data_IF_711900504533
#
_entry.id   IF_711900504533
#
_cell.length_a   1.000
_cell.length_b   1.000
_cell.length_c   1.000
_cell.angle_alpha   90.00
_cell.angle_beta   90.00
_cell.angle_gamma   90.00
#
_symmetry.space_group_name_H-M   'P 1'
#
loop_
_entity.id
_entity.type
_entity.pdbx_description
1 polymer ?
#
# COMPACT_ATOMS: atom_id res chain seq x y z
N UNK A 1 -7.70 -16.43 -4.92
CA UNK A 1 -6.98 -15.43 -6.03
C UNK A 1 -6.05 -15.82 -6.94
N UNK A 2 -5.93 -15.44 -8.06
CA UNK A 2 -4.73 -16.08 -8.87
C UNK A 2 -3.71 -15.54 -8.54
N UNK A 3 -2.00 -15.14 -8.58
CA UNK A 3 -0.83 -15.32 -7.71
C UNK A 3 -0.98 -14.30 -9.41
N UNK A 4 -0.67 -15.09 -10.47
CA UNK A 4 -0.59 -14.66 -11.95
C UNK A 4 -1.13 -13.51 -12.26
N UNK A 5 -2.15 -12.87 -11.82
CA UNK A 5 -2.53 -11.53 -12.19
C UNK A 5 -2.20 -10.31 -11.38
N UNK A 6 -1.29 -10.41 -10.83
CA UNK A 6 0.22 -9.49 -9.85
C UNK A 6 1.19 -9.13 -10.54
N UNK A 7 1.59 -9.67 -11.82
CA UNK A 7 2.76 -9.74 -12.35
C UNK A 7 3.22 -8.33 -12.46
N UNK A 8 4.74 -8.35 -11.51
CA UNK A 8 4.68 -6.55 -11.48
C UNK A 8 5.64 -6.20 -12.08
N UNK A 9 5.80 -6.51 -13.18
CA UNK A 9 7.27 -6.02 -13.69
C UNK A 9 7.62 -4.74 -13.56
N UNK A 10 7.18 -3.78 -13.39
CA UNK A 10 7.30 -2.41 -12.86
C UNK A 10 7.34 -1.84 -11.75
N UNK A 11 7.23 -2.99 -10.40
CA UNK A 11 7.27 -2.45 -9.30
C UNK A 11 8.61 -2.52 -8.18
N UNK A 12 9.29 -1.74 -7.73
CA UNK A 12 10.20 -2.22 -6.38
C UNK A 12 9.74 -3.28 -5.41
N UNK A 13 8.07 -3.80 -5.35
CA UNK A 13 7.94 -4.07 -4.00
C UNK A 13 8.08 -5.68 -3.78
N UNK A 14 8.65 -6.18 -5.08
CA UNK A 14 9.40 -7.51 -4.34
C UNK A 14 10.20 -7.57 -3.96
N UNK A 15 10.97 -6.30 -3.47
CA UNK A 15 11.66 -6.76 -2.20
C UNK A 15 11.31 -6.92 -1.02
N UNK A 16 10.06 -6.42 -0.41
CA UNK A 16 9.53 -6.09 0.80
C UNK A 16 8.76 -7.31 0.51
N UNK A 17 8.27 -7.84 -0.11
CA UNK A 17 6.96 -9.51 -0.13
C UNK A 17 7.07 -9.94 0.58
N UNK A 18 6.45 -10.30 1.78
CA UNK A 18 6.42 -11.27 2.23
C UNK A 18 7.68 -11.35 3.36
N UNK A 19 7.77 -10.07 3.63
CA UNK A 19 8.68 -9.65 4.62
C UNK A 19 8.44 -8.79 6.00
N UNK A 20 8.80 -8.97 6.99
CA UNK A 20 8.69 -8.32 8.01
C UNK A 20 9.68 -7.36 8.70
N UNK A 21 10.07 -6.62 9.22
CA UNK A 21 11.13 -5.48 9.79
C UNK A 21 10.45 -4.20 10.79
N UNK A 22 11.83 -4.19 11.39
CA UNK A 22 11.36 -2.99 12.55
C UNK A 22 12.22 -1.81 12.04
N UNK A 23 11.73 -0.86 12.51
CA UNK A 23 12.08 0.80 12.34
C UNK A 23 11.60 1.69 13.34
N UNK A 24 12.23 2.77 13.54
CA UNK A 24 11.76 4.07 14.22
C UNK A 24 10.53 4.20 14.36
N UNK A 25 9.61 4.32 15.14
CA UNK A 25 8.55 4.97 15.61
C UNK A 25 8.35 6.53 15.29
N UNK A 26 7.41 7.10 15.04
CA UNK A 26 7.47 8.18 14.80
C UNK A 26 7.49 9.08 15.84
N UNK A 27 7.00 9.02 17.10
CA UNK A 27 6.96 9.56 18.23
C UNK A 27 8.46 8.98 19.12
N UNK A 28 9.45 8.26 19.04
CA UNK A 28 10.02 7.76 19.51
C UNK A 28 10.15 7.57 20.68
N UNK A 29 8.94 6.00 20.43
CA UNK A 29 8.43 5.56 21.28
C UNK A 29 8.95 3.69 21.37
N UNK A 30 9.94 3.70 20.68
CA UNK A 30 10.60 2.72 20.17
C UNK A 30 10.73 2.09 18.83
N UNK A 31 10.91 0.92 18.90
CA UNK A 31 10.59 -0.01 17.21
C UNK A 31 9.03 -0.55 16.53
N UNK A 32 9.02 0.23 15.48
CA UNK A 32 7.76 -0.03 15.22
C UNK A 32 7.77 -1.47 13.76
N UNK A 33 7.00 -2.44 14.23
CA UNK A 33 6.90 -3.75 12.58
C UNK A 33 6.11 -3.23 12.12
N UNK A 34 6.80 -3.56 10.74
CA UNK A 34 6.28 -3.54 9.51
C UNK A 34 6.02 -5.01 8.75
N UNK A 35 4.92 -5.51 8.58
CA UNK A 35 4.56 -6.52 8.19
C UNK A 35 3.86 -5.93 6.72
N UNK A 36 4.45 -6.86 5.29
CA UNK A 36 4.07 -6.69 3.59
C UNK A 36 3.76 -7.52 3.58
N UNK A 37 2.53 -8.35 2.83
CA UNK A 37 1.75 -9.30 2.45
C UNK A 37 3.13 -9.66 1.06
N UNK A 38 2.78 -10.28 0.31
CA UNK A 38 2.46 -11.24 -1.18
C UNK A 38 3.34 -9.86 -1.94
N UNK A 39 2.29 -9.40 -1.70
CA UNK A 39 2.67 -7.95 -3.42
C UNK A 39 3.71 -6.60 -2.42
N UNK A 40 4.25 -7.12 -1.30
CA UNK A 40 5.04 -6.03 -0.83
C UNK A 40 4.38 -4.42 -0.11
N UNK A 41 2.54 -4.98 0.12
CA UNK A 41 2.03 -4.13 0.92
C UNK A 41 1.99 -3.96 2.15
N UNK A 42 1.74 -3.49 2.89
CA UNK A 42 1.07 -3.82 4.29
C UNK A 42 -0.54 -3.98 4.14
N UNK A 43 -1.09 -4.82 5.44
CA UNK A 43 -2.35 -5.17 5.30
C UNK A 43 -2.35 -6.52 5.24
N UNK A 44 -3.79 -7.73 4.74
CA UNK A 44 -3.98 -8.75 5.08
C UNK A 44 -2.89 -9.59 3.46
N UNK A 45 -2.66 -10.58 3.65
CA UNK A 45 -2.72 -11.73 2.80
C UNK A 45 -3.53 -12.11 1.54
N UNK A 46 -2.92 -11.13 0.43
CA UNK A 46 -3.67 -11.34 -0.90
C UNK A 46 -4.30 -12.72 -1.44
N UNK A 47 -4.19 -13.67 -0.29
CA UNK A 47 -5.10 -15.09 -0.49
C UNK A 47 -6.19 -14.56 0.40
N UNK A 48 -6.68 -13.72 1.20
CA UNK A 48 -7.70 -13.24 1.73
C UNK A 48 -8.99 -12.81 1.21
N UNK A 49 -10.02 -13.05 1.19
CA UNK A 49 -10.86 -12.50 0.75
C UNK A 49 -11.14 -10.92 0.76
N UNK A 50 -10.35 -9.91 0.31
CA UNK A 50 -9.73 -8.85 0.27
C UNK A 50 -10.97 -7.56 -0.63
N UNK A 51 -11.62 -6.87 0.37
CA UNK A 51 -12.83 -6.47 0.51
C UNK A 51 -12.49 -4.66 0.30
N UNK A 52 -11.72 -4.21 1.26
CA UNK A 52 -11.00 -2.94 1.64
C UNK A 52 -9.90 -2.72 0.30
N UNK A 53 -9.72 -1.53 -0.25
CA UNK A 53 -8.56 -1.22 -1.12
C UNK A 53 -8.46 0.46 -0.23
N UNK A 54 -6.77 0.47 0.48
CA UNK A 54 -6.84 1.66 1.21
C UNK A 54 -5.79 2.31 0.00
N UNK A 55 -5.17 3.63 -0.88
CA UNK A 55 -4.55 3.84 -1.64
C UNK A 55 -3.86 5.03 -1.18
N UNK A 56 -2.29 5.71 -1.11
CA UNK A 56 -2.02 7.02 -0.62
C UNK A 56 -0.60 7.19 -0.81
N UNK A 57 -0.08 8.39 -0.28
CA UNK A 57 1.49 7.91 0.31
C UNK A 57 2.05 7.55 1.74
N UNK A 58 3.17 8.10 2.33
CA UNK A 58 3.96 7.25 3.33
C UNK A 58 2.42 7.62 4.19
N UNK A 59 1.58 8.92 4.50
CA UNK A 59 0.52 8.93 5.77
C UNK A 59 -0.48 7.70 5.64
N UNK A 60 -0.78 7.19 4.52
CA UNK A 60 -1.73 5.60 4.26
C UNK A 60 -0.81 4.44 4.29
N UNK A 61 0.69 4.44 3.91
CA UNK A 61 1.63 3.38 4.18
C UNK A 61 1.89 3.02 6.26
N UNK A 62 1.55 4.59 6.62
CA UNK A 62 1.53 4.92 7.97
C UNK A 62 3.27 4.75 8.48
N UNK A 63 3.75 5.39 7.93
CA UNK A 63 5.10 5.24 8.61
C UNK A 63 5.10 6.00 9.71
N UNK A 64 5.86 4.97 10.97
CA UNK A 64 6.50 5.06 12.27
C UNK A 64 5.76 4.65 12.85
N UNK A 65 4.27 3.72 12.00
CA UNK A 65 3.66 3.21 13.03
C UNK A 65 3.23 1.92 13.03
N UNK A 66 2.95 0.81 13.96
CA UNK A 66 3.13 -0.54 14.21
C UNK A 66 1.57 -0.69 12.86
N UNK A 67 1.35 -2.26 12.60
CA UNK A 67 0.50 -2.40 11.30
C UNK A 67 -0.53 -2.12 11.83
N UNK A 68 -1.07 -2.31 13.17
CA UNK A 68 -2.15 -2.23 13.60
C UNK A 68 -2.64 -0.66 13.84
N UNK A 69 -1.89 0.21 13.90
CA UNK A 69 -1.61 1.63 14.14
C UNK A 69 -1.96 2.48 12.88
N UNK A 70 -2.42 1.58 11.54
CA UNK A 70 -2.11 2.86 10.40
C UNK A 70 -4.07 3.03 10.44
N UNK A 71 -4.36 4.55 9.78
CA UNK A 71 -5.45 4.44 9.46
C UNK A 71 -6.42 2.91 8.63
N UNK A 72 -5.74 2.93 7.74
CA UNK A 72 -6.27 1.91 7.02
C UNK A 72 -6.82 0.68 7.62
N UNK A 73 -5.98 0.18 8.87
CA UNK A 73 -6.10 -1.29 9.60
C UNK A 73 -7.10 -1.11 10.47
N UNK A 74 -7.53 0.35 11.48
CA UNK A 74 -8.71 0.90 11.67
C UNK A 74 -9.87 0.54 11.02
N UNK A 75 -9.99 1.61 10.29
CA UNK A 75 -10.98 1.19 9.33
C UNK A 75 -11.76 0.21 8.71
N UNK A 76 -10.69 -0.72 8.83
CA UNK A 76 -11.17 -2.15 7.89
C UNK A 76 -11.75 -2.91 8.94
N UNK A 77 -11.17 -2.52 10.22
CA UNK A 77 -11.19 -3.51 11.50
C UNK A 77 -12.70 -2.68 11.64
N UNK A 78 -13.09 -1.13 11.50
CA UNK A 78 -14.31 -0.89 12.06
C UNK A 78 -15.70 -1.29 11.27
N UNK A 79 -14.99 -1.53 9.69
CA UNK A 79 -15.84 -2.35 8.75
C UNK A 79 -16.32 -3.68 9.01
N UNK A 80 -15.28 -4.12 9.73
CA UNK A 80 -14.98 -5.85 9.72
C UNK A 80 -14.86 -6.03 8.15
N UNK A 81 -13.71 -5.99 7.64
CA UNK A 81 -13.43 -5.93 6.38
C UNK A 81 -12.08 -6.29 6.19
N UNK A 82 -11.35 -7.54 5.63
CA UNK A 82 -10.17 -7.81 5.08
C UNK A 82 -9.46 -6.32 3.88
N UNK A 83 -8.59 -5.92 4.18
CA UNK A 83 -7.63 -5.08 3.43
C UNK A 83 -6.57 -5.07 2.82
N UNK A 84 -5.96 -4.24 1.26
CA UNK A 84 -4.67 -3.78 1.48
C UNK A 84 -4.36 -2.57 1.65
N UNK A 85 -3.11 -2.38 2.15
CA UNK A 85 -2.63 -0.86 2.36
C UNK A 85 -1.64 -0.66 1.19
N UNK A 86 -2.05 0.08 -0.01
CA UNK A 86 -1.28 0.56 -1.00
C UNK A 86 -0.42 1.97 -1.08
N UNK A 87 -0.60 2.24 0.02
CA UNK A 87 0.13 3.18 0.63
C UNK A 87 1.27 3.47 0.23
N UNK A 88 2.25 4.37 -0.44
CA UNK A 88 3.61 4.25 -0.62
C UNK A 88 4.30 5.23 -0.02
N UNK A 89 5.88 5.70 0.82
CA UNK A 89 6.10 6.49 0.68
C UNK A 89 6.61 7.59 -0.52
N UNK A 90 6.64 8.21 -0.24
CA UNK A 90 7.14 9.53 -1.61
C UNK A 90 6.35 9.60 -3.21
N UNK A 91 5.25 9.11 -3.01
CA UNK A 91 4.63 8.93 -3.67
C UNK A 91 3.57 9.42 -4.16
N UNK A 92 3.09 10.19 -5.65
CA UNK A 92 2.51 11.28 -6.29
C UNK A 92 1.14 11.03 -6.27
N UNK A 93 -0.05 11.87 -6.88
CA UNK A 93 -1.51 11.13 -7.14
C UNK A 93 -1.18 10.70 -8.24
N UNK A 94 -0.41 10.82 -9.44
CA UNK A 94 -0.19 10.09 -10.46
C UNK A 94 -0.01 8.37 -9.96
N UNK A 95 0.88 8.05 -8.94
CA UNK A 95 1.01 6.56 -8.42
C UNK A 95 -0.64 5.89 -7.98
N UNK A 96 -1.08 6.98 -7.40
CA UNK A 96 -2.31 6.82 -6.53
C UNK A 96 -3.46 6.62 -7.13
N UNK A 97 -3.44 7.36 -8.89
CA UNK A 97 -4.84 6.76 -9.90
C UNK A 97 -4.69 5.58 -10.32
N UNK A 98 -2.82 5.41 -10.88
CA UNK A 98 -2.40 4.05 -11.66
C UNK A 98 -2.89 3.59 -10.73
N UNK A 99 -2.23 3.03 -9.78
CA UNK A 99 -2.46 1.95 -8.45
C UNK A 99 -3.61 1.61 -8.63
N UNK A 100 -5.12 2.46 -8.06
CA UNK A 100 -6.19 2.01 -8.25
C UNK A 100 -6.64 1.47 -9.77
N UNK A 101 -6.72 1.66 -10.52
CA UNK A 101 -6.97 1.15 -11.85
C UNK A 101 -6.11 -0.26 -12.08
N UNK A 102 -4.96 0.00 -11.67
CA UNK A 102 -4.16 -1.58 -11.85
C UNK A 102 -5.07 -2.64 -11.16
N UNK A 103 -5.24 -2.17 -10.20
CA UNK A 103 -5.54 -3.39 -9.10
C UNK A 103 -7.30 -3.37 -8.15
N UNK A 104 -7.91 -2.34 -9.15
CA UNK A 104 -9.82 -2.08 -8.65
C UNK A 104 -10.36 -3.52 -9.62
N UNK A 105 -9.97 -4.05 -10.61
CA UNK A 105 -10.38 -4.84 -11.33
C UNK A 105 -9.96 -6.86 -10.89
N UNK A 106 -8.42 -6.62 -10.29
CA UNK A 106 -8.07 -7.55 -10.27
C UNK A 106 -8.58 -8.21 -8.45
N UNK A 107 -8.97 -6.98 -7.71
CA UNK A 107 -9.02 -7.21 -6.49
C UNK A 107 -10.33 -7.51 -6.07
N UNK A 108 -11.31 -6.52 -6.89
CA UNK A 108 -12.61 -6.59 -6.76
C UNK A 108 -13.06 -5.69 -5.21
N UNK A 109 -12.85 -5.08 -4.62
CA UNK A 109 -12.80 -4.58 -3.63
C UNK A 109 -14.69 -4.29 -3.67
N UNK A 110 -15.02 -4.28 -2.20
CA UNK A 110 -16.36 -3.58 -2.02
C UNK A 110 -16.12 -1.55 -1.29
N UNK A 111 -14.92 -1.40 -1.22
CA UNK A 111 -14.60 -0.38 -0.99
C UNK A 111 -13.13 -0.01 -1.03
N UNK A 112 -13.26 1.42 -1.94
CA UNK A 112 -11.93 1.46 -2.26
C UNK A 112 -11.73 3.24 -1.47
N UNK A 113 -10.62 3.79 -0.98
CA UNK A 113 -10.30 4.65 -0.40
C UNK A 113 -9.15 5.24 -1.06
N UNK A 114 -9.17 7.11 -0.93
CA UNK A 114 -7.86 7.17 -1.41
C UNK A 114 -7.28 8.32 -0.93
N UNK A 115 -6.25 8.32 -0.31
CA UNK A 115 -5.94 9.57 0.17
C UNK A 115 -4.77 10.48 -0.82
N UNK A 116 -5.02 11.84 -1.24
CA UNK A 116 -4.57 12.28 -2.32
C UNK A 116 -3.18 12.96 -1.37
N UNK A 117 -1.76 13.62 -1.85
CA UNK A 117 -1.34 13.67 -1.32
C UNK A 117 -0.81 15.06 -2.11
N UNK A 118 0.43 15.46 -2.43
CA UNK A 118 0.59 17.07 -2.36
C UNK A 118 0.52 16.98 -3.95
N UNK A 119 -0.18 17.87 -4.83
CA UNK A 119 -0.18 17.85 -5.99
C UNK A 119 1.08 18.38 -6.55
N UNK A 120 2.16 18.89 -6.38
CA UNK A 120 3.27 19.06 -6.60
C UNK A 120 4.07 17.52 -6.76
N UNK A 121 3.73 16.49 -6.07
CA UNK A 121 4.59 15.17 -6.94
C UNK A 121 3.85 15.04 -7.83
N UNK A 122 4.94 14.80 -8.73
CA UNK A 122 4.65 14.05 -9.85
C UNK A 122 5.10 12.37 -10.30
N UNK A 123 4.87 11.58 -11.25
CA UNK A 123 5.44 10.43 -11.48
C UNK A 123 6.36 11.11 -13.31
N UNK A 124 7.58 10.41 -13.23
CA UNK A 124 7.92 10.47 -14.91
C UNK A 124 8.30 9.22 -15.58
N UNK A 125 7.91 8.79 -16.52
CA UNK A 125 8.07 7.62 -17.42
C UNK A 125 9.89 7.26 -17.76
N UNK A 126 10.45 6.36 -17.50
CA UNK A 126 11.53 6.17 -18.12
C UNK A 126 11.53 4.89 -18.40
N UNK A 127 12.59 4.05 -19.23
CA UNK A 127 13.22 2.84 -20.26
C UNK A 127 13.00 1.81 -18.76
N UNK A 128 12.62 2.06 -17.59
CA UNK A 128 12.86 1.30 -16.55
C UNK A 128 11.47 1.43 -15.84
N UNK A 129 10.08 2.75 -16.14
CA UNK A 129 9.11 2.29 -15.69
C UNK A 129 8.94 3.76 -15.01
N UNK A 130 8.04 3.99 -14.05
CA UNK A 130 7.62 5.30 -13.38
C UNK A 130 8.45 5.86 -12.35
N UNK A 131 8.73 6.68 -12.58
CA UNK A 131 9.69 6.96 -11.00
C UNK A 131 8.78 8.04 -10.46
N UNK A 132 9.17 8.47 -9.15
CA UNK A 132 8.74 9.61 -8.56
C UNK A 132 9.53 11.36 -9.06
N UNK A 133 9.27 12.28 -9.00
CA UNK A 133 9.46 13.39 -8.97
C UNK A 133 9.22 14.36 -8.12
#
# INVERSE_FOLDING_TARGET
MNSDLFDSKYWPLSSRASKSFETSGSDNSGLCKYTYNELGYRGDSIKEDIKMLAVGCSHTEGIGLNDNETWPDYLAKSLNLKHINMGFTGRSNDYISRTVNDYIAKINPKVVIVMYTYPSRREYWTKYGPQPY
#
